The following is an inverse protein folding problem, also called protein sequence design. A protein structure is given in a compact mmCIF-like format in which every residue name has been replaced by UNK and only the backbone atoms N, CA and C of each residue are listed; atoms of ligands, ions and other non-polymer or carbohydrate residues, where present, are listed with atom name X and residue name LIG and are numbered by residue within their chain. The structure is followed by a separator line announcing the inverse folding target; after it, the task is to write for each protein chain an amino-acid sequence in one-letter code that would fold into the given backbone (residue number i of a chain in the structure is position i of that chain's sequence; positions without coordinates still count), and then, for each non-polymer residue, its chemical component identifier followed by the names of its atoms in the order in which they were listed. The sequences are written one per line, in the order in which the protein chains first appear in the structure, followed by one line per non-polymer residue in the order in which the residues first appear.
data_IF_223718691337
#
_entry.id   IF_223718691337
#
_cell.length_a   1.000
_cell.length_b   1.000
_cell.length_c   1.000
_cell.angle_alpha   90.00
_cell.angle_beta   90.00
_cell.angle_gamma   90.00
#
_symmetry.space_group_name_H-M   'P 1'
#
loop_
_entity.id
_entity.type
_entity.pdbx_description
1 polymer ?
#
# COMPACT_ATOMS: atom_id res chain seq x y z
N UNK A 1 -1.66 8.72 -30.45
CA UNK A 1 -0.16 7.87 -31.03
C UNK A 1 -0.51 6.30 -31.30
N UNK A 2 -0.67 5.52 -30.44
CA UNK A 2 -1.23 3.87 -30.76
C UNK A 2 -1.96 4.08 -31.81
N UNK A 3 -3.06 4.39 -32.12
CA UNK A 3 -4.19 4.23 -33.20
C UNK A 3 -2.91 5.16 -34.65
N UNK A 4 -2.47 5.99 -34.01
CA UNK A 4 -2.00 6.81 -35.20
C UNK A 4 -1.10 6.04 -36.09
N UNK A 5 -0.39 5.61 -35.54
CA UNK A 5 0.98 4.53 -35.66
C UNK A 5 0.30 3.26 -35.55
N UNK A 6 -0.36 2.68 -35.92
CA UNK A 6 -0.62 1.29 -35.86
C UNK A 6 0.09 0.82 -36.35
N UNK A 7 0.33 0.73 -37.59
CA UNK A 7 1.77 -0.21 -37.87
C UNK A 7 2.67 -0.46 -37.13
N UNK A 8 3.56 0.78 -36.03
CA UNK A 8 4.79 0.50 -35.69
C UNK A 8 4.64 0.09 -34.33
N UNK A 9 3.21 0.12 -33.83
CA UNK A 9 2.55 -0.12 -32.40
C UNK A 9 1.90 -1.57 -32.25
N UNK A 10 1.64 -1.96 -33.56
CA UNK A 10 0.59 -3.49 -33.66
C UNK A 10 -0.34 -3.63 -33.15
N UNK A 11 -0.96 -1.81 -33.10
CA UNK A 11 -2.46 -2.03 -32.64
C UNK A 11 -3.47 -2.30 -33.64
N UNK A 12 -4.67 -3.02 -33.27
CA UNK A 12 -6.11 -3.01 -34.72
C UNK A 12 -6.21 -1.59 -34.50
N UNK A 13 -7.05 -1.45 -35.78
CA UNK A 13 -7.61 0.04 -36.49
C UNK A 13 -9.24 -0.01 -34.97
N UNK A 14 -9.35 -1.08 -35.02
CA UNK A 14 -10.75 -1.07 -33.60
C UNK A 14 -10.60 -2.20 -32.59
N UNK A 15 -10.63 -1.57 -31.62
CA UNK A 15 -10.37 -2.09 -30.21
C UNK A 15 -11.49 -1.79 -29.25
N UNK A 16 -11.96 -2.30 -28.44
CA UNK A 16 -12.24 -2.06 -27.37
C UNK A 16 -11.66 -1.74 -25.82
N UNK A 17 -12.11 -0.46 -25.23
CA UNK A 17 -11.66 -0.47 -24.39
C UNK A 17 -12.32 -0.47 -23.21
N UNK A 18 -11.75 -1.43 -22.08
CA UNK A 18 -12.05 -1.97 -20.38
C UNK A 18 -11.53 -1.00 -19.94
N UNK A 19 -12.39 -0.83 -18.50
CA UNK A 19 -11.95 0.00 -17.06
C UNK A 19 -11.94 -0.76 -16.63
N UNK A 20 -12.48 -1.89 -16.17
CA UNK A 20 -12.91 -2.99 -14.96
C UNK A 20 -12.21 -4.13 -15.95
N UNK A 21 -10.78 -4.70 -15.05
CA UNK A 21 -10.31 -5.60 -15.61
C UNK A 21 -10.62 -7.04 -14.15
N UNK A 22 -11.19 -6.44 -13.23
CA UNK A 22 -11.28 -6.93 -11.84
C UNK A 22 -11.73 -8.78 -12.13
N UNK A 23 -12.99 -8.38 -13.28
CA UNK A 23 -13.56 -9.79 -13.86
C UNK A 23 -12.83 -10.61 -14.25
N UNK A 24 -11.61 -9.79 -15.41
CA UNK A 24 -11.03 -11.09 -16.06
C UNK A 24 -9.99 -11.32 -15.38
N UNK A 25 -8.85 -10.42 -14.40
CA UNK A 25 -7.79 -11.01 -13.03
C UNK A 25 -8.76 -12.10 -12.58
N UNK A 26 -9.76 -12.20 -11.87
CA UNK A 26 -10.43 -13.42 -10.99
C UNK A 26 -10.80 -14.30 -11.95
N UNK A 27 -10.97 -14.64 -13.12
CA UNK A 27 -11.48 -15.96 -14.02
C UNK A 27 -10.16 -16.58 -14.23
N UNK A 28 -8.65 -15.72 -14.85
CA UNK A 28 -7.48 -16.05 -14.85
C UNK A 28 -7.16 -16.46 -13.69
N UNK A 29 -7.32 -15.97 -12.15
CA UNK A 29 -6.85 -16.51 -11.39
C UNK A 29 -7.45 -18.01 -10.49
N UNK A 30 -8.75 -17.94 -11.25
CA UNK A 30 -9.98 -19.22 -11.32
C UNK A 30 -8.85 -20.30 -11.77
N UNK A 31 -8.63 -20.30 -13.38
CA UNK A 31 -7.77 -20.88 -13.84
C UNK A 31 -6.70 -21.36 -13.64
N UNK A 32 -6.21 -20.72 -13.30
CA UNK A 32 -4.79 -20.87 -12.20
C UNK A 32 -4.79 -21.94 -11.04
N UNK A 33 -5.64 -21.58 -10.57
CA UNK A 33 -6.15 -22.56 -9.61
C UNK A 33 -6.80 -23.94 -10.11
N UNK A 34 -7.26 -23.77 -10.92
CA UNK A 34 -7.50 -24.76 -11.81
C UNK A 34 -6.97 -25.80 -12.10
N UNK A 35 -6.18 -25.47 -12.50
CA UNK A 35 -5.27 -25.98 -12.98
C UNK A 35 -3.67 -26.47 -12.17
N UNK A 36 -3.44 -25.90 -11.09
CA UNK A 36 -2.74 -25.88 -10.77
C UNK A 36 -2.62 -27.07 -9.09
N UNK A 37 -4.47 -26.37 -8.67
CA UNK A 37 -4.41 -26.82 -7.13
C UNK A 37 -5.67 -28.24 -7.12
N UNK A 38 -6.41 -28.40 -8.79
CA UNK A 38 -6.79 -29.52 -8.39
C UNK A 38 -6.51 -30.66 -8.48
N UNK A 39 -5.51 -30.79 -9.54
CA UNK A 39 -4.95 -32.50 -9.42
C UNK A 39 -3.48 -32.51 -8.35
N UNK A 40 -4.06 -31.76 -7.52
CA UNK A 40 -3.07 -31.88 -6.34
C UNK A 40 -3.02 -33.29 -5.31
N UNK A 41 -2.20 -33.90 -5.08
CA UNK A 41 -2.33 -35.17 -3.73
C UNK A 41 -2.60 -34.30 -2.69
N UNK A 42 -3.50 -35.05 -1.79
CA UNK A 42 -4.17 -34.46 -0.34
C UNK A 42 -3.30 -33.59 0.38
N UNK A 43 -2.24 -34.02 0.41
CA UNK A 43 -0.88 -33.56 1.28
C UNK A 43 -0.56 -32.18 0.53
N UNK A 44 -0.50 -32.13 -0.18
CA UNK A 44 0.44 -30.85 -1.01
C UNK A 44 -1.33 -29.74 -1.01
N UNK A 45 -2.29 -30.17 -1.22
CA UNK A 45 -3.41 -29.46 -1.57
C UNK A 45 -3.89 -29.03 -0.43
N UNK A 46 -3.63 -29.69 0.97
CA UNK A 46 -3.70 -29.30 2.35
C UNK A 46 -2.92 -28.18 2.61
N UNK A 47 -1.32 -28.05 2.40
CA UNK A 47 -0.49 -26.91 2.86
C UNK A 47 -1.22 -25.61 2.04
N UNK A 48 -1.36 -25.81 0.93
CA UNK A 48 -1.88 -24.99 -0.43
C UNK A 48 -3.29 -24.19 0.54
N UNK A 49 -4.25 -24.99 0.91
CA UNK A 49 -5.39 -24.74 1.66
C UNK A 49 -4.92 -23.85 3.18
N UNK A 50 -4.12 -24.28 3.93
CA UNK A 50 -3.89 -23.65 5.11
C UNK A 50 -3.00 -22.06 4.65
N UNK A 51 -2.53 -22.07 3.71
CA UNK A 51 -2.17 -20.62 3.35
C UNK A 51 -3.67 -20.04 2.63
N UNK A 52 -3.91 -20.49 1.66
CA UNK A 52 -5.15 -19.84 0.57
C UNK A 52 -6.29 -20.96 0.80
N UNK A 53 -7.22 -20.19 1.30
CA UNK A 53 -8.65 -20.90 1.24
C UNK A 53 -9.29 -21.03 -0.23
N UNK A 54 -8.91 -20.46 -1.16
CA UNK A 54 -9.31 -20.81 -2.19
C UNK A 54 -8.37 -19.01 -3.61
N UNK A 55 -9.10 -19.63 -4.47
CA UNK A 55 -8.67 -18.44 -5.63
C UNK A 55 -8.59 -17.00 -4.84
N UNK A 56 -10.09 -16.24 -4.71
CA UNK A 56 -9.92 -15.33 -4.49
C UNK A 56 -9.04 -14.80 -3.02
N UNK A 57 -8.38 -15.91 -2.46
CA UNK A 57 -7.16 -15.29 -1.00
C UNK A 57 -5.60 -15.44 -1.84
N UNK A 58 -5.66 -16.41 -3.00
CA UNK A 58 -4.37 -16.07 -3.68
C UNK A 58 -4.29 -14.68 -4.50
N UNK A 59 -5.78 -13.83 -4.74
CA UNK A 59 -5.94 -12.90 -5.95
C UNK A 59 -5.91 -11.88 -4.92
N UNK A 60 -5.85 -11.57 -3.88
CA UNK A 60 -5.93 -11.02 -2.68
C UNK A 60 -4.39 -10.55 -2.33
N UNK A 61 -3.52 -11.57 -2.65
CA UNK A 61 -1.75 -11.08 -2.36
C UNK A 61 -1.31 -10.95 -3.25
N UNK A 62 -1.73 -11.08 -4.90
CA UNK A 62 -1.14 -11.02 -5.73
C UNK A 62 -1.75 -9.62 -6.68
N UNK A 63 -3.00 -9.35 -6.45
CA UNK A 63 -3.96 -8.42 -7.19
C UNK A 63 -2.85 -7.09 -7.73
N UNK A 64 -2.36 -6.26 -6.55
CA UNK A 64 -1.43 -5.33 -6.54
C UNK A 64 -0.43 -5.06 -7.65
N UNK A 65 -0.01 -6.65 -7.59
CA UNK A 65 1.11 -6.69 -8.37
C UNK A 65 0.66 -7.73 -9.94
N UNK A 66 -0.69 -7.27 -10.51
CA UNK A 66 -1.13 -7.78 -11.68
C UNK A 66 -1.44 -6.55 -12.36
N UNK A 67 -1.21 -5.54 -11.93
CA UNK A 67 -1.59 -3.69 -12.43
C UNK A 67 -0.44 -3.63 -13.14
N UNK A 68 0.15 -3.10 -13.67
CA UNK A 68 1.31 -1.98 -14.03
C UNK A 68 2.65 -2.72 -14.78
N UNK A 69 3.56 -1.98 -14.10
CA UNK A 69 4.87 -3.14 -14.31
C UNK A 69 5.10 -3.99 -13.54
N UNK A 70 5.54 -5.58 -13.70
CA UNK A 70 5.72 -6.16 -12.95
C UNK A 70 7.36 -6.45 -12.22
N UNK A 71 6.54 -6.47 -10.56
CA UNK A 71 7.86 -6.20 -9.86
C UNK A 71 8.81 -7.22 -9.85
N UNK A 72 10.16 -6.85 -9.77
CA UNK A 72 11.17 -7.84 -9.66
C UNK A 72 11.55 -8.72 -8.76
N UNK A 73 11.10 -9.78 -8.61
CA UNK A 73 11.38 -10.75 -7.46
C UNK A 73 12.88 -11.07 -6.78
N UNK A 74 13.22 -10.70 -5.96
CA UNK A 74 15.00 -10.33 -5.45
C UNK A 74 15.38 -11.74 -5.30
N UNK A 75 14.46 -13.05 -5.10
CA UNK A 75 15.03 -14.32 -4.62
C UNK A 75 13.98 -14.86 -5.69
N UNK A 76 13.62 -15.38 -7.08
CA UNK A 76 12.65 -15.79 -7.52
C UNK A 76 13.16 -17.57 -7.16
N UNK A 77 12.12 -18.27 -6.93
CA UNK A 77 12.21 -19.65 -7.38
C UNK A 77 13.10 -20.30 -8.53
N UNK A 78 13.62 -21.59 -8.35
CA UNK A 78 14.15 -22.22 -9.82
C UNK A 78 12.68 -22.60 -10.25
N UNK A 79 13.06 -22.49 -11.82
CA UNK A 79 12.27 -22.51 -12.51
C UNK A 79 11.79 -24.10 -12.65
N UNK A 80 12.30 -24.95 -12.46
CA UNK A 80 12.33 -26.41 -12.69
C UNK A 80 11.51 -26.71 -11.12
N UNK A 81 11.50 -25.98 -10.40
CA UNK A 81 10.87 -26.45 -9.02
C UNK A 81 9.56 -26.69 -8.74
N UNK A 82 9.01 -27.44 -8.44
CA UNK A 82 7.75 -28.09 -8.74
C UNK A 82 7.13 -28.24 -7.48
N UNK A 83 5.98 -27.64 -6.97
CA UNK A 83 4.83 -28.27 -5.87
C UNK A 83 5.40 -29.19 -5.01
N UNK A 84 5.20 -30.35 -5.80
CA UNK A 84 5.89 -31.33 -5.15
C UNK A 84 7.44 -31.66 -4.41
N UNK A 85 8.15 -31.04 -5.22
CA UNK A 85 9.56 -31.22 -5.28
C UNK A 85 9.77 -30.04 -3.78
N UNK A 86 9.64 -29.02 -3.87
CA UNK A 86 9.32 -28.10 -2.33
C UNK A 86 8.87 -28.50 -1.15
N UNK A 87 7.66 -29.30 -1.46
CA UNK A 87 7.24 -30.31 -0.41
C UNK A 87 8.07 -31.12 0.27
N UNK A 88 8.15 -32.05 -0.95
CA UNK A 88 9.29 -32.96 -0.26
C UNK A 88 10.63 -33.00 0.21
N UNK A 89 11.04 -31.53 -0.50
CA UNK A 89 12.38 -31.36 0.10
C UNK A 89 11.82 -30.77 2.24
N UNK A 90 10.74 -29.92 1.94
CA UNK A 90 10.58 -29.12 3.40
C UNK A 90 10.42 -30.40 4.06
N UNK A 91 9.35 -31.29 3.69
CA UNK A 91 9.28 -32.59 4.62
C UNK A 91 10.22 -33.78 4.89
N UNK A 92 11.41 -33.49 3.94
CA UNK A 92 12.72 -34.40 4.33
C UNK A 92 13.28 -33.89 5.13
N UNK A 93 13.84 -32.09 5.08
CA UNK A 93 14.54 -31.86 6.14
C UNK A 93 13.54 -31.71 7.29
N UNK A 94 12.23 -31.40 7.70
CA UNK A 94 11.70 -31.38 8.84
C UNK A 94 11.86 -33.11 9.37
N UNK A 95 11.58 -34.19 8.53
CA UNK A 95 12.06 -35.96 9.18
C UNK A 95 13.48 -35.32 9.77
N UNK A 96 14.52 -35.43 9.07
CA UNK A 96 15.86 -35.36 9.20
C UNK A 96 16.25 -34.70 10.77
N UNK A 97 15.62 -33.28 11.07
CA UNK A 97 15.31 -33.04 12.71
C UNK A 97 14.99 -34.10 13.72
N UNK A 98 13.62 -34.52 12.79
CA UNK A 98 12.93 -35.84 13.82
C UNK A 98 13.50 -36.84 13.90
N UNK A 99 13.98 -37.33 12.87
CA UNK A 99 15.22 -38.47 13.24
C UNK A 99 16.21 -38.27 14.43
N UNK A 100 17.05 -37.07 13.99
CA UNK A 100 18.06 -36.93 14.67
C UNK A 100 17.73 -36.74 16.31
N UNK A 101 16.42 -35.79 16.04
CA UNK A 101 15.81 -35.61 17.77
C UNK A 101 15.42 -36.74 18.79
N UNK A 102 15.04 -37.81 17.80
CA UNK A 102 14.84 -39.29 18.03
C UNK A 102 16.12 -39.89 19.11
N UNK A 103 17.09 -40.30 18.08
CA UNK A 103 18.34 -40.81 18.18
C UNK A 103 19.11 -40.22 19.55
N UNK A 104 19.16 -39.02 19.46
CA UNK A 104 20.07 -38.00 20.97
C UNK A 104 19.16 -37.46 21.90
N UNK A 105 17.94 -37.74 21.83
CA UNK A 105 17.01 -37.63 23.08
C UNK A 105 17.41 -37.31 24.29
N UNK A 106 17.65 -38.98 24.24
CA UNK A 106 18.52 -39.99 25.86
C UNK A 106 19.96 -39.48 26.39
N UNK A 107 20.72 -38.31 25.65
CA UNK A 107 21.97 -38.21 25.89
C UNK A 107 21.74 -36.71 26.29
N UNK A 108 20.75 -35.70 25.69
CA UNK A 108 20.78 -34.47 25.88
C UNK A 108 20.24 -33.44 27.00
N UNK A 109 19.98 -34.35 28.45
CA UNK A 109 19.81 -33.89 29.84
C UNK A 109 21.20 -33.99 30.29
N UNK A 110 21.78 -34.78 30.01
CA UNK A 110 23.38 -34.93 30.35
C UNK A 110 24.24 -34.49 29.78
N UNK A 111 24.00 -33.88 28.80
CA UNK A 111 24.69 -32.91 27.71
C UNK A 111 24.56 -31.49 28.18
N UNK A 112 23.43 -31.25 28.50
CA UNK A 112 23.02 -30.01 29.08
C UNK A 112 23.40 -29.68 30.59
N UNK A 113 22.66 -30.59 31.39
CA UNK A 113 24.01 -30.61 32.47
C UNK A 113 25.22 -30.62 32.75
N UNK A 114 26.06 -31.03 31.89
CA UNK A 114 27.35 -30.95 32.28
C UNK A 114 27.61 -29.74 31.79
N UNK A 115 27.04 -29.05 30.83
CA UNK A 115 27.38 -27.48 30.22
C UNK A 115 27.30 -26.35 31.52
N UNK A 116 27.88 -25.12 30.83
CA UNK A 116 27.93 -23.94 31.18
C UNK A 116 26.30 -23.33 31.38
N UNK A 117 25.28 -23.55 31.33
CA UNK A 117 24.06 -23.28 30.81
C UNK A 117 23.56 -22.41 32.23
N UNK A 118 22.80 -21.52 31.59
CA UNK A 118 22.84 -20.38 33.26
C UNK A 118 21.10 -21.54 33.79
N UNK A 119 20.97 -22.20 34.50
CA UNK A 119 19.50 -22.25 34.97
C UNK A 119 18.67 -21.47 35.35
N UNK A 120 19.46 -20.47 36.01
CA UNK A 120 18.11 -19.30 36.25
C UNK A 120 17.05 -19.00 34.66
N UNK A 121 18.11 -18.95 33.62
CA UNK A 121 17.86 -18.64 32.27
C UNK A 121 16.92 -19.55 31.54
N UNK A 122 17.25 -20.98 31.82
CA UNK A 122 17.21 -22.07 31.48
C UNK A 122 16.70 -23.41 32.49
N UNK A 123 15.60 -23.16 33.03
CA UNK A 123 15.01 -23.76 34.47
C UNK A 123 14.89 -25.60 33.58
N UNK A 124 15.02 -26.45 35.13
CA UNK A 124 15.00 -28.05 34.40
C UNK A 124 13.50 -28.10 33.84
N UNK A 125 12.21 -27.52 34.83
CA UNK A 125 10.87 -27.93 34.51
C UNK A 125 10.30 -27.63 33.50
N UNK A 126 10.66 -26.34 32.65
CA UNK A 126 10.62 -26.26 31.47
C UNK A 126 11.06 -27.02 30.42
N UNK A 127 12.33 -27.52 30.69
CA UNK A 127 13.01 -28.87 29.62
C UNK A 127 12.77 -29.64 30.01
N UNK A 128 11.98 -30.17 30.68
CA UNK A 128 11.25 -31.87 30.65
C UNK A 128 10.05 -31.67 29.56
N UNK A 129 9.08 -30.69 29.94
CA UNK A 129 8.06 -30.53 29.22
C UNK A 129 8.70 -29.73 28.00
N UNK A 130 9.72 -29.28 27.19
CA UNK A 130 10.23 -28.74 26.14
C UNK A 130 10.71 -30.29 25.64
N UNK A 131 11.59 -31.08 25.71
CA UNK A 131 11.47 -32.33 26.06
C UNK A 131 10.52 -33.51 25.33
N UNK A 132 9.56 -33.31 26.47
CA UNK A 132 8.49 -34.38 25.79
C UNK A 132 7.86 -33.81 25.14
N UNK A 133 7.39 -32.50 24.74
CA UNK A 133 6.99 -31.75 23.58
C UNK A 133 7.14 -32.33 22.49
N UNK A 134 8.56 -32.09 22.26
CA UNK A 134 9.29 -32.16 21.04
C UNK A 134 9.67 -33.26 20.82
N UNK A 135 9.54 -34.67 21.17
CA UNK A 135 9.52 -35.96 21.06
C UNK A 135 8.46 -36.59 20.68
N UNK A 136 7.39 -36.35 21.19
CA UNK A 136 6.19 -36.52 20.66
C UNK A 136 5.38 -35.92 19.81
N UNK A 137 6.40 -34.92 19.22
CA UNK A 137 6.16 -34.16 17.89
C UNK A 137 6.89 -34.77 16.58
N UNK A 138 8.01 -35.32 17.19
CA UNK A 138 9.32 -36.16 16.87
C UNK A 138 8.83 -37.22 16.02
N UNK A 139 7.67 -38.10 16.99
CA UNK A 139 7.59 -39.25 16.61
C UNK A 139 6.28 -39.47 15.86
N UNK A 140 5.40 -38.27 16.05
CA UNK A 140 4.76 -37.90 14.50
C UNK A 140 5.11 -37.80 13.19
N UNK A 141 4.11 -38.39 12.47
CA UNK A 141 4.16 -38.60 10.74
C UNK A 141 3.72 -36.75 10.58
N UNK A 142 4.96 -36.40 9.70
CA UNK A 142 4.91 -35.12 9.77
C UNK A 142 4.13 -34.66 8.19
N UNK A 143 2.83 -34.17 8.42
CA UNK A 143 2.00 -33.73 7.33
C UNK A 143 1.95 -32.45 6.69
N UNK A 144 2.49 -31.72 7.65
CA UNK A 144 2.44 -30.40 7.47
C UNK A 144 3.48 -29.79 7.68
N UNK A 145 3.90 -28.41 7.98
CA UNK A 145 5.19 -27.71 7.90
C UNK A 145 4.96 -26.96 9.49
N UNK A 146 4.81 -27.09 10.31
CA UNK A 146 4.42 -26.64 11.63
C UNK A 146 5.77 -27.42 12.81
N UNK A 147 6.01 -26.34 13.11
CA UNK A 147 7.04 -26.83 14.22
C UNK A 147 6.66 -26.47 15.47
N UNK A 148 7.25 -27.08 16.61
CA UNK A 148 6.17 -27.09 17.97
C UNK A 148 7.51 -25.83 18.26
N UNK A 149 6.99 -24.99 19.28
CA UNK A 149 8.19 -23.38 19.81
C UNK A 149 8.72 -23.75 20.09
N UNK A 150 8.52 -24.79 20.70
CA UNK A 150 9.63 -25.16 22.11
C UNK A 150 11.33 -25.60 21.40
N UNK A 151 10.44 -26.50 20.04
CA UNK A 151 12.17 -26.62 18.75
C UNK A 151 13.28 -25.62 19.17
N UNK A 152 12.56 -24.38 19.43
CA UNK A 152 13.75 -23.09 19.07
C UNK A 152 14.72 -22.96 20.21
N UNK A 153 14.16 -23.86 21.52
CA UNK A 153 14.86 -24.01 22.58
C UNK A 153 16.18 -24.92 22.71
N UNK A 154 15.99 -25.97 21.71
CA UNK A 154 17.46 -26.49 21.55
C UNK A 154 17.99 -25.89 20.57
N UNK A 155 18.45 -24.92 19.74
CA UNK A 155 18.77 -24.33 18.79
C UNK A 155 20.05 -23.77 19.16
N UNK A 156 21.39 -24.20 18.35
CA UNK A 156 22.72 -23.76 18.97
C UNK A 156 22.95 -22.20 19.30
N UNK A 157 22.46 -21.24 18.20
CA UNK A 157 21.89 -19.80 18.44
C UNK A 157 21.29 -19.83 20.31
N UNK A 158 20.14 -20.27 20.69
CA UNK A 158 19.43 -20.07 21.57
C UNK A 158 19.85 -20.79 22.98
N UNK A 159 20.94 -21.68 22.96
CA UNK A 159 21.85 -22.32 23.76
C UNK A 159 22.58 -21.86 24.00
N UNK A 160 23.43 -20.95 23.20
CA UNK A 160 24.54 -19.95 23.04
C UNK A 160 24.38 -18.52 24.11
N UNK A 161 22.99 -18.35 23.68
CA UNK A 161 22.64 -17.03 24.95
C UNK A 161 22.40 -17.33 26.05
N UNK A 162 21.65 -18.89 26.44
CA UNK A 162 21.62 -19.06 27.45
C UNK A 162 22.72 -19.70 28.69
N UNK A 163 23.57 -19.55 28.12
CA UNK A 163 25.17 -19.95 28.48
C UNK A 163 25.58 -18.94 29.33
N UNK A 164 26.13 -19.20 30.38
CA UNK A 164 26.95 -18.20 31.60
C UNK A 164 28.00 -17.48 30.99
N UNK A 165 28.47 -16.13 31.02
CA UNK A 165 29.70 -15.99 30.47
C UNK A 165 31.31 -16.60 30.64
N UNK A 166 31.88 -17.00 29.98
CA UNK A 166 32.86 -18.06 29.91
C UNK A 166 32.54 -19.24 30.40
N UNK A 167 31.38 -19.68 30.13
CA UNK A 167 30.84 -21.17 30.19
C UNK A 167 31.38 -22.07 29.34
N UNK A 168 31.16 -22.67 28.94
CA UNK A 168 31.12 -24.11 27.76
C UNK A 168 29.66 -24.08 27.43
N UNK A 169 29.79 -23.74 25.88
CA UNK A 169 28.04 -24.06 25.40
C UNK A 169 28.14 -25.48 25.32
N UNK A 170 26.83 -26.00 25.55
CA UNK A 170 26.31 -27.18 24.92
C UNK A 170 26.25 -27.16 23.57
N UNK A 171 27.04 -28.72 22.89
CA UNK A 171 27.01 -28.57 21.28
C UNK A 171 26.42 -29.79 21.14
N UNK A 172 25.75 -29.78 19.99
CA UNK A 172 25.63 -31.10 19.46
C UNK A 172 25.10 -30.94 18.00
N UNK A 173 25.02 -31.94 16.81
CA UNK A 173 24.71 -31.94 15.47
C UNK A 173 23.64 -31.43 15.34
N UNK A 174 22.74 -32.03 16.39
CA UNK A 174 21.25 -32.02 16.37
C UNK A 174 20.44 -30.26 16.67
N UNK A 175 21.14 -29.83 17.52
CA UNK A 175 21.48 -27.99 17.65
C UNK A 175 21.60 -26.98 16.66
N UNK A 176 22.99 -27.68 15.68
CA UNK A 176 22.84 -27.22 14.32
C UNK A 176 22.10 -27.77 13.28
N UNK A 177 21.79 -28.69 13.15
CA UNK A 177 20.26 -29.35 12.47
C UNK A 177 19.38 -27.85 12.44
N UNK A 178 18.76 -28.08 14.09
CA UNK A 178 17.68 -27.43 14.22
C UNK A 178 17.65 -25.60 13.68
N UNK A 179 19.06 -25.24 13.82
CA UNK A 179 19.68 -23.62 13.59
C UNK A 179 19.39 -24.01 12.12
N UNK A 180 19.46 -24.74 11.54
CA UNK A 180 19.75 -24.92 9.90
C UNK A 180 17.98 -25.12 9.32
N UNK A 181 17.37 -25.79 9.97
CA UNK A 181 15.55 -25.97 9.70
C UNK A 181 14.63 -24.50 10.11
N UNK A 182 15.51 -23.82 11.17
CA UNK A 182 14.31 -22.30 11.66
C UNK A 182 15.07 -21.51 11.18
N UNK A 183 16.35 -21.88 10.20
CA UNK A 183 16.89 -20.66 9.40
C UNK A 183 16.32 -19.92 8.25
N UNK A 184 15.80 -21.21 7.56
CA UNK A 184 15.11 -20.96 6.09
C UNK A 184 13.64 -21.34 6.48
N UNK A 185 12.96 -20.42 5.84
CA UNK A 185 11.24 -20.67 5.20
C UNK A 185 10.63 -21.51 5.36
N UNK A 186 10.00 -22.63 6.23
CA UNK A 186 9.31 -23.55 5.57
C UNK A 186 8.17 -23.20 4.53
N UNK A 187 8.33 -22.57 3.61
CA UNK A 187 6.95 -22.27 2.44
C UNK A 187 7.13 -22.31 1.19
N UNK A 188 5.73 -22.91 0.73
CA UNK A 188 5.62 -23.03 -0.81
C UNK A 188 4.82 -21.36 -1.52
N UNK A 189 4.67 -20.43 -0.52
CA UNK A 189 4.41 -19.18 -0.42
C UNK A 189 4.87 -18.71 -2.15
N UNK A 190 6.30 -18.12 -2.02
CA UNK A 190 7.34 -17.64 -2.93
C UNK A 190 6.91 -18.50 -4.17
N UNK A 191 7.24 -19.68 -4.37
CA UNK A 191 6.86 -20.55 -5.21
C UNK A 191 5.97 -20.50 -6.10
N UNK A 192 4.55 -20.19 -5.39
CA UNK A 192 3.21 -20.28 -5.86
C UNK A 192 2.59 -18.84 -6.05
N UNK A 193 3.35 -17.64 -5.17
CA UNK A 193 3.19 -16.75 -5.98
C UNK A 193 3.95 -16.25 -7.01
N UNK A 194 5.19 -16.88 -7.27
CA UNK A 194 6.01 -16.04 -8.35
C UNK A 194 4.98 -16.85 -9.76
N UNK A 195 4.83 -18.19 -9.42
CA UNK A 195 4.21 -18.82 -10.93
C UNK A 195 2.92 -17.83 -11.14
N UNK A 196 1.91 -17.98 -10.26
CA UNK A 196 0.48 -17.40 -10.24
C UNK A 196 0.75 -15.68 -11.00
N UNK A 197 1.89 -15.22 -10.46
CA UNK A 197 1.73 -13.65 -11.01
C UNK A 197 2.10 -13.42 -12.28
N UNK A 198 3.09 -14.40 -12.59
CA UNK A 198 3.89 -14.66 -14.08
C UNK A 198 2.25 -15.18 -15.40
N UNK A 199 1.80 -16.13 -14.35
CA UNK A 199 0.76 -17.10 -15.53
C UNK A 199 -0.22 -16.17 -15.63
N UNK A 200 -1.18 -15.78 -14.90
CA UNK A 200 -2.22 -14.75 -14.45
C UNK A 200 -2.04 -13.61 -15.77
N UNK A 201 -1.11 -12.78 -15.67
CA UNK A 201 -0.59 -11.67 -16.09
C UNK A 201 -0.89 -11.88 -17.62
N UNK A 202 0.11 -13.37 -18.37
CA UNK A 202 0.08 -14.23 -19.30
C UNK A 202 -1.77 -14.59 -19.75
N UNK A 203 -2.54 -14.76 -18.91
CA UNK A 203 -3.61 -15.29 -19.43
C UNK A 203 -4.47 -13.91 -19.47
N UNK A 204 -4.55 -13.57 -18.37
CA UNK A 204 -5.06 -12.11 -18.90
C UNK A 204 -4.90 -11.38 -20.26
N UNK A 205 -3.34 -11.20 -20.40
CA UNK A 205 -3.36 -10.61 -21.66
C UNK A 205 -3.62 -11.58 -22.94
N UNK A 206 -3.64 -12.59 -22.98
CA UNK A 206 -4.31 -13.62 -24.01
C UNK A 206 -5.60 -13.67 -24.15
N UNK A 207 -6.56 -13.18 -23.30
CA UNK A 207 -7.79 -13.24 -23.15
C UNK A 207 -8.09 -11.34 -23.50
N UNK A 208 -7.64 -10.68 -23.14
CA UNK A 208 -7.65 -9.88 -24.08
C UNK A 208 -7.45 -9.19 -25.25
N UNK A 209 -6.84 -9.91 -25.90
CA UNK A 209 -6.15 -9.81 -27.25
C UNK A 209 -7.25 -10.67 -28.16
N UNK A 210 -7.76 -11.93 -27.76
CA UNK A 210 -8.91 -12.62 -28.16
C UNK A 210 -10.07 -11.78 -28.47
N UNK A 211 -9.91 -10.75 -27.43
CA UNK A 211 -11.49 -10.23 -27.33
C UNK A 211 -11.82 -8.74 -28.32
N UNK A 212 -10.00 -8.72 -28.48
CA UNK A 212 -9.92 -7.45 -28.80
C UNK A 212 -9.74 -6.23 -28.34
N UNK A 213 -9.68 -6.59 -26.99
CA UNK A 213 -9.72 -5.13 -25.97
C UNK A 213 -8.28 -4.64 -25.31
N UNK A 214 -8.64 -3.55 -24.87
CA UNK A 214 -8.00 -2.92 -24.04
C UNK A 214 -7.68 -2.59 -22.77
N UNK A 215 -7.05 -2.28 -21.86
CA UNK A 215 -7.03 -1.66 -20.32
C UNK A 215 -6.47 -0.22 -20.67
N UNK A 216 -6.37 0.55 -19.78
CA UNK A 216 -5.64 1.75 -19.79
C UNK A 216 -4.31 0.96 -19.41
N UNK A 217 -3.56 0.43 -18.48
CA UNK A 217 -2.39 0.09 -17.78
C UNK A 217 -1.45 -0.79 -19.37
N UNK A 218 -2.37 -1.18 -20.33
CA UNK A 218 -2.07 -1.77 -21.72
C UNK A 218 -1.58 -0.91 -22.77
N UNK A 219 -2.26 0.35 -22.49
CA UNK A 219 -2.07 1.58 -23.35
C UNK A 219 -0.58 1.56 -23.04
N UNK A 220 -0.14 2.03 -21.84
CA UNK A 220 1.23 2.43 -21.58
C UNK A 220 1.58 1.55 -22.10
N UNK A 221 1.95 0.64 -21.57
CA UNK A 221 3.06 -1.05 -21.84
C UNK A 221 3.27 -1.44 -23.33
N UNK A 222 1.97 -1.03 -24.15
CA UNK A 222 2.46 -1.02 -25.48
C UNK A 222 3.24 -0.03 -26.59
N UNK A 223 2.76 1.35 -26.06
CA UNK A 223 3.76 2.46 -26.42
C UNK A 223 4.89 2.26 -25.89
N UNK A 224 5.22 1.49 -24.81
CA UNK A 224 6.58 1.25 -23.61
C UNK A 224 7.23 0.48 -24.84
N UNK A 225 6.99 -1.05 -25.29
CA UNK A 225 7.16 -1.46 -25.78
C UNK A 225 7.34 -1.26 -27.30
N UNK A 226 6.45 -0.64 -28.15
CA UNK A 226 7.06 -0.18 -29.71
C UNK A 226 8.14 0.82 -29.93
N UNK A 227 7.75 1.44 -28.67
CA UNK A 227 9.40 2.72 -28.58
C UNK A 227 11.06 1.98 -28.40
N UNK A 228 10.44 0.41 -27.77
CA UNK A 228 11.59 -0.38 -27.43
C UNK A 228 12.12 -1.12 -28.61
N UNK A 229 11.08 -1.59 -29.61
CA UNK A 229 11.00 -2.25 -30.67
C UNK A 229 12.10 -1.62 -31.92
N UNK A 230 12.30 -2.83 -32.85
CA UNK A 230 13.15 -1.90 -33.92
C UNK A 230 12.80 -0.86 -34.47
N UNK A 231 11.46 -0.48 -34.58
CA UNK A 231 10.53 0.22 -35.31
C UNK A 231 10.49 1.42 -34.68
N UNK A 232 11.30 1.51 -33.15
CA UNK A 232 11.04 2.42 -32.09
C UNK A 232 11.36 3.89 -32.26
N UNK A 233 12.88 3.85 -33.40
CA UNK A 233 13.00 5.69 -33.42
C UNK A 233 12.30 6.25 -34.63
N UNK A 234 11.65 5.38 -34.99
CA UNK A 234 10.45 5.76 -36.42
C UNK A 234 9.47 6.32 -35.67
N UNK A 235 8.61 5.76 -35.05
CA UNK A 235 7.89 6.47 -33.79
C UNK A 235 8.32 7.12 -32.48
N UNK A 236 9.44 7.04 -32.25
CA UNK A 236 9.45 8.30 -31.69
C UNK A 236 10.28 9.50 -32.04
N UNK A 237 10.40 9.64 -33.18
CA UNK A 237 10.44 10.76 -33.97
C UNK A 237 9.21 11.36 -34.96
N UNK A 238 8.30 10.49 -35.40
CA UNK A 238 7.03 10.82 -35.84
C UNK A 238 6.18 11.71 -34.17
N UNK A 239 6.36 11.30 -32.67
CA UNK A 239 5.90 11.99 -31.80
C UNK A 239 6.84 13.48 -31.55
N UNK A 240 8.07 13.37 -31.88
CA UNK A 240 8.90 14.31 -31.74
C UNK A 240 8.01 15.69 -33.02
N UNK A 241 8.49 15.17 -33.55
CA UNK A 241 7.67 16.12 -34.68
C UNK A 241 6.91 16.94 -34.72
N UNK A 242 5.40 15.49 -34.29
CA UNK A 242 4.11 16.65 -33.86
C UNK A 242 3.89 17.06 -32.76
N UNK A 243 5.15 16.77 -31.66
CA UNK A 243 5.39 17.50 -30.49
C UNK A 243 6.66 17.72 -29.68
N UNK A 244 7.24 19.06 -30.56
CA UNK A 244 8.71 19.34 -30.26
C UNK A 244 8.86 19.79 -28.37
N UNK A 245 7.60 19.82 -28.12
CA UNK A 245 7.89 20.57 -26.92
C UNK A 245 6.77 19.76 -25.76
N UNK A 246 6.98 19.12 -24.82
CA UNK A 246 6.03 18.41 -23.77
C UNK A 246 6.18 19.26 -22.48
N UNK A 247 5.04 19.17 -21.90
CA UNK A 247 4.77 20.09 -20.80
C UNK A 247 4.45 18.89 -19.66
N UNK A 248 4.89 17.38 -18.94
CA UNK A 248 4.49 16.89 -18.06
C UNK A 248 4.21 17.40 -16.65
N UNK A 249 2.97 17.36 -16.20
CA UNK A 249 2.28 18.42 -15.02
C UNK A 249 2.19 16.92 -13.42
N UNK A 250 1.62 17.26 -12.59
CA UNK A 250 2.06 16.60 -11.42
C UNK A 250 3.11 15.15 -11.99
N UNK A 251 4.48 15.86 -12.54
CA UNK A 251 5.19 14.41 -12.45
C UNK A 251 5.75 13.52 -11.81
N UNK A 252 5.47 13.92 -9.98
CA UNK A 252 5.97 13.22 -8.71
C UNK A 252 4.61 12.41 -9.05
N UNK A 253 3.69 11.72 -9.72
CA UNK A 253 2.30 11.25 -9.53
C UNK A 253 3.12 10.04 -10.62
N UNK A 254 3.99 10.09 -11.49
CA UNK A 254 4.05 8.97 -12.34
C UNK A 254 5.06 7.73 -12.31
N UNK A 255 5.04 6.76 -13.15
CA UNK A 255 5.34 5.45 -12.83
C UNK A 255 6.76 5.14 -13.64
N UNK A 256 7.06 4.21 -13.30
CA UNK A 256 8.80 3.86 -14.02
C UNK A 256 8.72 3.42 -15.88
N UNK A 257 7.57 3.42 -16.00
CA UNK A 257 7.16 3.17 -17.84
C UNK A 257 6.88 3.90 -18.11
N UNK A 258 5.87 5.22 -17.55
CA UNK A 258 5.50 6.08 -17.98
C UNK A 258 7.23 7.27 -18.36
N UNK A 259 7.99 7.22 -17.50
CA UNK A 259 9.46 8.15 -17.32
C UNK A 259 10.01 7.41 -18.19
N UNK A 260 10.20 5.89 -18.76
CA UNK A 260 10.74 5.72 -19.97
C UNK A 260 10.25 6.35 -21.01
N UNK A 261 8.86 6.05 -21.45
CA UNK A 261 8.38 6.48 -22.48
C UNK A 261 8.87 7.87 -22.89
N UNK A 262 8.54 8.93 -21.31
CA UNK A 262 9.43 10.34 -21.87
C UNK A 262 10.63 10.41 -22.33
N UNK A 263 11.65 9.48 -21.71
CA UNK A 263 12.72 9.70 -21.97
C UNK A 263 13.41 8.88 -23.10
N UNK A 264 12.51 8.34 -23.71
CA UNK A 264 12.68 7.19 -25.11
C UNK A 264 12.43 8.37 -25.86
N UNK A 265 11.40 9.21 -26.23
CA UNK A 265 10.87 10.23 -26.61
C UNK A 265 11.87 11.54 -26.86
N UNK A 266 11.59 12.11 -25.56
CA UNK A 266 12.32 13.86 -25.89
C UNK A 266 13.97 13.69 -25.66
N UNK A 267 14.67 12.84 -24.53
CA UNK A 267 15.79 13.33 -23.85
C UNK A 267 16.82 13.37 -25.03
N UNK A 268 18.08 14.23 -24.83
CA UNK A 268 19.11 14.24 -25.53
C UNK A 268 18.59 15.05 -27.19
N UNK A 269 17.90 14.94 -27.54
CA UNK A 269 16.78 15.39 -28.57
C UNK A 269 17.07 16.81 -28.91
N UNK A 270 18.30 17.42 -30.36
CA UNK A 270 18.22 19.14 -30.74
C UNK A 270 16.61 19.60 -30.88
N UNK A 271 16.26 20.32 -30.54
CA UNK A 271 15.18 21.14 -31.59
C UNK A 271 14.07 20.64 -30.50
N UNK A 272 13.72 20.03 -29.46
CA UNK A 272 13.12 19.62 -28.09
C UNK A 272 13.21 19.94 -27.46
N UNK A 273 11.70 20.43 -26.24
CA UNK A 273 12.05 20.02 -24.89
C UNK A 273 10.98 19.38 -24.03
N UNK A 274 12.11 19.08 -23.38
CA UNK A 274 10.78 17.57 -21.99
C UNK A 274 10.70 18.86 -20.73
N UNK A 275 9.39 19.09 -20.13
CA UNK A 275 9.28 20.10 -19.20
C UNK A 275 8.80 19.42 -18.32
N UNK A 276 9.22 18.84 -17.03
CA UNK A 276 8.72 17.73 -15.85
C UNK A 276 8.17 18.76 -14.83
N UNK A 277 7.08 18.96 -14.37
CA UNK A 277 6.65 19.83 -13.48
C UNK A 277 5.76 19.17 -12.27
N UNK A 278 6.54 18.99 -11.32
CA UNK A 278 6.25 18.40 -10.08
C UNK A 278 6.27 18.55 -8.84
N UNK A 279 5.93 18.21 -8.01
CA UNK A 279 6.25 18.58 -6.21
C UNK A 279 6.36 17.21 -5.52
N UNK A 280 7.80 16.35 -5.55
CA UNK A 280 8.46 15.60 -4.81
C UNK A 280 7.24 15.28 -2.95
N UNK A 281 6.86 15.91 -2.91
CA UNK A 281 6.17 17.16 -1.41
C UNK A 281 5.46 16.07 -1.63
N UNK A 282 4.57 15.87 -2.40
CA UNK A 282 2.93 15.80 -2.60
C UNK A 282 2.72 14.35 -3.79
N UNK A 283 3.77 13.94 -3.65
CA UNK A 283 3.74 12.08 -4.10
C UNK A 283 3.25 11.39 -3.18
N UNK A 284 1.63 11.49 -3.39
CA UNK A 284 0.61 10.35 -2.28
C UNK A 284 -0.36 9.17 -3.22
N UNK A 285 0.17 9.13 -4.49
CA UNK A 285 -0.37 7.82 -5.47
C UNK A 285 -0.03 6.54 -5.55
N UNK A 286 1.21 6.09 -4.27
CA UNK A 286 1.78 5.24 -4.37
C UNK A 286 0.81 3.64 -4.24
N UNK A 287 -0.19 3.70 -4.13
CA UNK A 287 -1.41 3.02 -4.16
C UNK A 287 -2.00 2.83 -5.66
N UNK A 288 -1.71 3.51 -6.55
CA UNK A 288 -1.71 3.25 -8.29
C UNK A 288 -0.87 3.16 -8.84
N UNK A 289 0.39 3.29 -7.93
CA UNK A 289 1.71 2.64 -8.96
C UNK A 289 2.74 3.64 -9.32
N UNK A 290 1.94 4.80 -8.89
CA UNK A 290 2.97 6.40 -8.61
C UNK A 290 4.51 6.05 -7.78
N UNK A 291 5.43 6.02 -8.25
CA UNK A 291 6.89 5.73 -7.90
C UNK A 291 7.69 7.01 -7.65
N UNK A 292 7.92 7.74 -6.45
CA UNK A 292 9.02 8.78 -5.98
C UNK A 292 10.20 8.23 -6.32
N UNK A 293 10.54 7.12 -6.32
CA UNK A 293 11.77 6.90 -6.85
C UNK A 293 12.14 6.92 -8.54
N UNK A 294 11.41 6.82 -9.35
CA UNK A 294 10.99 7.33 -10.89
C UNK A 294 11.34 8.95 -11.23
N UNK A 295 10.52 9.54 -10.02
CA UNK A 295 11.06 11.03 -9.84
C UNK A 295 12.64 11.47 -9.37
N UNK A 296 13.11 10.66 -8.04
CA UNK A 296 14.54 11.03 -7.72
C UNK A 296 15.30 10.54 -8.78
N UNK A 297 15.16 9.51 -9.57
CA UNK A 297 16.15 9.13 -11.02
C UNK A 297 16.28 10.37 -12.42
N UNK A 298 14.96 10.68 -11.89
CA UNK A 298 14.47 11.56 -13.25
C UNK A 298 15.17 13.35 -13.27
N UNK A 299 15.25 12.86 -11.64
CA UNK A 299 15.93 14.81 -11.03
C UNK A 299 17.33 14.54 -11.21
N UNK A 300 17.96 13.60 -10.73
CA UNK A 300 19.30 13.12 -11.10
C UNK A 300 19.84 12.72 -12.84
N UNK A 301 18.84 12.61 -13.50
CA UNK A 301 19.46 12.58 -14.86
C UNK A 301 19.01 14.22 -15.56
N UNK A 302 18.83 15.23 -14.78
CA UNK A 302 18.49 16.19 -15.64
C UNK A 302 19.28 17.24 -14.76
N UNK A 303 20.01 18.08 -15.17
CA UNK A 303 21.08 19.10 -14.80
C UNK A 303 20.44 20.87 -14.50
N UNK A 304 19.22 20.92 -15.21
CA UNK A 304 18.15 22.09 -14.78
C UNK A 304 17.35 22.16 -13.96
N UNK A 305 17.40 22.52 -12.68
CA UNK A 305 16.15 22.47 -11.52
C UNK A 305 15.38 23.46 -11.50
N UNK A 306 14.32 23.76 -11.49
CA UNK A 306 13.53 24.88 -11.27
C UNK A 306 12.72 25.36 -9.75
N UNK A 307 12.55 25.99 -9.08
CA UNK A 307 11.70 26.31 -8.01
C UNK A 307 11.07 27.39 -8.01
N UNK A 308 9.73 27.32 -7.62
CA UNK A 308 8.36 28.22 -7.26
C UNK A 308 9.03 28.97 -5.71
N UNK A 309 9.29 29.71 -5.62
CA UNK A 309 9.58 30.58 -4.14
C UNK A 309 8.23 30.92 -3.61
N UNK A 310 7.68 31.54 -4.20
CA UNK A 310 6.36 32.19 -3.82
C UNK A 310 4.47 31.60 -3.46
N UNK A 311 4.50 31.35 -2.36
CA UNK A 311 3.22 30.88 -2.41
C UNK A 311 1.87 31.68 -2.61
N UNK A 312 1.32 31.82 -3.74
CA UNK A 312 0.26 32.53 -4.16
C UNK A 312 -1.51 32.56 -3.50
N UNK A 313 -1.68 31.36 -3.22
CA UNK A 313 -3.21 30.71 -2.58
C UNK A 313 -2.79 31.36 -1.24
N UNK A 314 -1.86 30.94 -0.27
CA UNK A 314 -2.39 31.18 1.09
C UNK A 314 -2.31 32.75 1.93
N UNK A 315 -2.58 32.90 3.05
CA UNK A 315 -2.05 33.57 3.66
C UNK A 315 -0.77 33.61 4.95
N UNK A 316 -0.42 34.89 4.99
CA UNK A 316 1.08 34.82 5.48
C UNK A 316 1.27 33.52 6.89
N UNK A 317 0.06 33.62 7.94
CA UNK A 317 0.19 32.82 9.02
C UNK A 317 0.05 31.29 8.57
N UNK A 318 -0.25 30.99 7.45
CA UNK A 318 -0.33 29.49 7.01
C UNK A 318 0.92 29.19 6.14
N UNK A 319 1.34 30.30 5.61
CA UNK A 319 2.58 29.44 5.75
C UNK A 319 4.14 29.57 6.28
N UNK A 320 3.88 30.65 6.80
CA UNK A 320 4.89 30.54 7.93
C UNK A 320 4.85 29.14 9.00
N UNK A 321 3.77 28.66 9.61
CA UNK A 321 3.36 27.72 10.01
C UNK A 321 3.89 26.17 9.50
N UNK A 322 3.21 26.57 8.15
CA UNK A 322 4.01 25.14 7.04
C UNK A 322 5.54 25.08 7.09
N UNK A 323 6.24 26.28 6.65
CA UNK A 323 7.12 25.86 6.72
C UNK A 323 8.29 25.90 8.08
N UNK A 324 7.84 26.46 9.52
CA UNK A 324 7.95 26.32 10.42
C UNK A 324 7.93 25.13 11.09
N UNK A 325 7.44 23.84 10.78
CA UNK A 325 6.62 22.77 10.96
C UNK A 325 7.65 21.56 9.96
N UNK A 326 7.49 22.32 8.73
CA UNK A 326 8.61 21.48 7.91
C UNK A 326 10.12 21.46 8.13
N UNK A 327 10.42 22.79 8.77
CA UNK A 327 11.87 23.39 8.85
C UNK A 327 12.60 22.51 10.32
N UNK A 328 11.91 22.16 10.93
CA UNK A 328 12.28 21.29 12.37
C UNK A 328 13.14 20.16 11.73
N UNK A 329 13.27 19.87 10.79
CA UNK A 329 14.19 18.34 10.35
C UNK A 329 15.09 18.93 9.34
N UNK A 330 15.91 18.96 9.07
CA UNK A 330 17.27 18.65 7.72
C UNK A 330 16.66 17.79 7.00
N UNK A 331 15.81 16.33 6.97
CA UNK A 331 15.27 15.57 6.00
C UNK A 331 13.87 15.05 6.34
N UNK A 332 13.34 16.53 6.47
CA UNK A 332 11.57 16.17 6.80
C UNK A 332 10.59 15.18 5.71
N UNK A 333 11.30 15.08 4.94
CA UNK A 333 10.29 14.01 4.20
C UNK A 333 11.28 12.58 4.00
N UNK A 334 12.28 12.11 5.08
CA UNK A 334 13.33 10.75 4.81
C UNK A 334 14.22 11.31 3.82
N UNK A 335 14.10 11.93 2.72
CA UNK A 335 14.69 11.33 1.51
C UNK A 335 15.48 12.56 1.17
N UNK A 336 16.93 12.46 1.36
CA UNK A 336 18.06 13.75 1.06
C UNK A 336 17.23 14.57 -0.53
N UNK A 337 16.81 13.39 -1.47
CA UNK A 337 16.62 13.88 -2.46
C UNK A 337 15.52 14.39 -2.73
N UNK A 338 14.41 14.85 -1.56
CA UNK A 338 13.12 15.38 -1.22
C UNK A 338 13.44 16.29 -0.31
N UNK A 339 14.71 17.37 -0.52
CA UNK A 339 14.14 19.06 0.40
C UNK A 339 13.30 19.31 0.45
N UNK A 340 13.32 20.11 1.50
CA UNK A 340 12.28 21.23 1.81
C UNK A 340 12.81 22.53 2.19
N UNK A 341 12.79 23.56 1.18
CA UNK A 341 12.74 24.55 0.83
C UNK A 341 11.38 25.82 1.03
N UNK A 342 11.55 26.59 2.62
CA UNK A 342 10.44 27.19 2.43
C UNK A 342 10.48 28.15 1.69
N UNK A 343 8.68 28.68 1.16
CA UNK A 343 8.28 29.58 0.58
C UNK A 343 7.65 31.20 1.24
N UNK A 344 7.88 32.01 -0.11
CA UNK A 344 7.76 33.09 0.49
C UNK A 344 5.99 33.24 0.56
N UNK A 345 5.49 34.24 1.27
CA UNK A 345 3.86 34.06 0.76
C UNK A 345 3.52 35.58 -0.28
N UNK A 346 2.59 35.65 -0.87
CA UNK A 346 2.51 36.49 -2.09
C UNK A 346 2.06 37.99 -1.17
N UNK A 347 3.01 39.16 -1.85
CA UNK A 347 1.77 40.46 -0.71
C UNK A 347 0.86 40.72 -0.90
N UNK A 348 0.00 40.41 -2.32
CA UNK A 348 -1.14 40.61 -2.51
C UNK A 348 -2.34 40.03 -1.70
N UNK A 349 -1.50 38.91 -0.50
CA UNK A 349 -2.17 37.79 0.65
C UNK A 349 -2.10 38.40 1.93
N UNK A 350 -1.26 39.46 1.94
CA UNK A 350 -0.63 39.85 3.50
C UNK A 350 -2.21 40.17 4.36
N UNK A 351 -2.96 40.59 3.82
CA UNK A 351 -3.92 40.68 4.37
C UNK A 351 -5.63 39.71 4.50
N UNK A 352 -5.28 38.50 4.29
CA UNK A 352 -5.89 37.77 4.72
C UNK A 352 -6.16 36.92 6.25
N UNK A 353 -6.68 37.29 6.49
CA UNK A 353 -6.79 36.90 8.24
C UNK A 353 -8.42 36.03 8.19
N UNK A 354 -7.98 35.09 9.05
CA UNK A 354 -9.65 34.54 9.55
C UNK A 354 -9.72 35.21 11.28
N UNK A 355 -11.21 36.55 11.52
CA UNK A 355 -11.27 37.07 12.81
C UNK A 355 -12.60 36.14 13.31
N UNK A 356 -12.40 35.78 14.81
CA UNK A 356 -13.46 35.58 15.27
C UNK A 356 -14.08 36.40 16.83
N UNK A 357 -14.80 36.89 16.87
CA UNK A 357 -15.23 38.33 18.06
C UNK A 357 -14.25 39.39 17.64
N UNK A 358 -13.91 39.71 16.64
CA UNK A 358 -12.92 40.52 15.91
C UNK A 358 -11.64 40.24 16.51
N UNK A 359 -11.72 39.25 17.36
CA UNK A 359 -9.71 38.58 17.27
C UNK A 359 -9.23 37.63 16.50
N UNK A 360 -8.13 38.30 15.77
CA UNK A 360 -7.10 37.45 14.82
C UNK A 360 -7.22 35.90 15.20
N UNK A 361 -7.81 35.12 14.88
CA UNK A 361 -7.63 33.53 15.00
C UNK A 361 -5.51 32.91 14.44
N UNK A 362 -5.08 32.20 15.56
CA UNK A 362 -4.05 31.50 14.75
C UNK A 362 -4.32 30.90 13.18
N UNK A 363 -3.41 30.61 12.32
CA UNK A 363 -3.38 30.19 11.10
C UNK A 363 -3.45 28.62 11.55
N UNK A 364 -2.81 28.21 12.19
CA UNK A 364 -2.36 26.84 12.30
C UNK A 364 -2.93 26.68 14.04
N UNK A 365 -3.97 25.25 14.27
CA UNK A 365 -4.40 25.33 15.98
C UNK A 365 -4.02 24.15 16.10
N UNK A 366 -3.62 23.14 17.10
CA UNK A 366 -3.26 21.75 16.79
C UNK A 366 -4.25 21.68 18.25
N UNK A 367 -5.01 20.63 17.83
CA UNK A 367 -5.84 20.41 19.33
C UNK A 367 -5.35 19.36 19.85
N UNK A 368 -5.10 19.19 21.14
CA UNK A 368 -4.20 18.35 21.82
C UNK A 368 -5.80 17.11 22.38
N UNK A 369 -5.79 15.77 22.58
CA UNK A 369 -6.82 15.15 23.79
C UNK A 369 -5.35 14.43 25.06
N UNK A 370 -6.23 15.31 26.00
CA UNK A 370 -5.10 14.69 27.35
C UNK A 370 -5.48 13.49 27.86
N UNK A 371 -4.45 13.17 28.72
CA UNK A 371 -3.90 11.87 28.76
C UNK A 371 -2.17 10.90 28.89
N UNK A 372 -2.09 10.32 29.12
CA UNK A 372 -0.81 9.36 29.22
C UNK A 372 -1.05 8.60 28.19
N UNK A 373 -1.88 7.85 27.58
CA UNK A 373 -2.42 7.28 26.67
C UNK A 373 -3.83 7.37 26.40
N UNK A 374 -3.94 6.92 24.48
CA UNK A 374 -5.09 6.79 23.53
C UNK A 374 -5.17 5.74 23.11
N UNK A 375 -6.01 4.96 23.38
CA UNK A 375 -6.90 3.66 21.83
C UNK A 375 -7.82 5.21 20.82
N UNK A 376 -6.65 4.09 19.56
CA UNK A 376 -7.33 4.55 18.36
C UNK A 376 -8.68 4.93 18.02
N UNK A 377 -9.39 4.22 18.31
CA UNK A 377 -10.98 4.52 18.66
C UNK A 377 -11.26 5.81 19.39
N UNK A 378 -11.32 5.54 20.50
CA UNK A 378 -11.57 6.82 21.81
C UNK A 378 -10.51 8.14 21.60
N UNK A 379 -9.76 8.03 20.25
CA UNK A 379 -8.66 9.45 19.64
C UNK A 379 -9.86 9.88 18.58
N UNK A 380 -10.49 8.74 17.74
CA UNK A 380 -10.89 9.52 16.65
C UNK A 380 -12.25 9.89 16.77
N UNK A 381 -13.18 8.87 18.05
CA UNK A 381 -14.44 9.90 18.54
C UNK A 381 -14.31 10.97 19.43
N UNK A 382 -13.19 11.16 20.30
CA UNK A 382 -13.14 13.05 20.93
C UNK A 382 -12.64 13.66 19.66
N UNK A 383 -11.36 13.35 18.71
CA UNK A 383 -11.57 14.64 17.68
C UNK A 383 -12.58 14.35 16.67
N UNK A 384 -13.10 14.12 16.24
CA UNK A 384 -14.38 14.01 15.72
C UNK A 384 -15.26 14.69 16.41
N UNK A 385 -15.25 15.04 17.35
CA UNK A 385 -16.46 15.73 18.33
C UNK A 385 -15.70 17.07 18.53
N UNK A 386 -14.65 17.36 18.66
CA UNK A 386 -14.22 18.09 18.78
C UNK A 386 -14.40 19.05 17.54
N UNK A 387 -13.75 18.77 16.57
CA UNK A 387 -13.73 19.10 15.31
C UNK A 387 -15.35 19.47 14.57
N UNK A 388 -16.37 18.53 14.93
CA UNK A 388 -17.59 19.02 14.83
C UNK A 388 -18.07 20.36 15.66
N UNK A 389 -17.92 20.20 16.91
CA UNK A 389 -17.71 21.55 18.05
C UNK A 389 -17.07 22.70 17.50
N UNK A 390 -16.13 22.79 16.86
CA UNK A 390 -15.91 23.45 16.19
C UNK A 390 -16.19 24.41 14.85
N UNK A 391 -16.15 23.39 14.36
CA UNK A 391 -17.47 23.87 12.85
C UNK A 391 -18.56 24.55 13.06
N UNK A 392 -19.24 24.28 14.27
CA UNK A 392 -20.58 24.82 14.56
C UNK A 392 -20.25 25.98 15.32
N UNK A 393 -19.20 26.09 16.39
CA UNK A 393 -19.59 27.38 16.61
C UNK A 393 -18.79 28.08 15.66
N UNK A 394 -18.08 27.93 14.84
CA UNK A 394 -17.87 28.96 13.32
C UNK A 394 -18.51 29.84 12.66
N UNK A 395 -19.48 28.26 12.19
CA UNK A 395 -20.77 28.44 11.25
C UNK A 395 -22.01 29.59 12.18
N UNK A 396 -22.41 28.94 13.83
CA UNK A 396 -22.55 30.05 14.53
C UNK A 396 -22.43 31.77 14.33
N UNK A 397 -21.10 31.32 14.77
CA UNK A 397 -20.73 32.95 14.71
C UNK A 397 -20.68 33.69 13.50
N UNK A 398 -20.24 32.74 12.58
CA UNK A 398 -20.29 33.39 10.85
C UNK A 398 -21.97 33.87 10.85
N UNK A 399 -22.83 32.87 11.05
CA UNK A 399 -24.10 33.98 10.89
C UNK A 399 -24.54 35.32 11.74
N UNK A 400 -23.92 35.28 12.67
CA UNK A 400 -24.01 36.34 13.54
C UNK A 400 -22.59 37.47 13.51
N UNK A 401 -21.80 37.39 12.79
CA UNK A 401 -21.42 38.11 11.93
C UNK A 401 -20.24 38.40 12.66
N UNK A 402 -19.02 37.30 13.63
CA UNK A 402 -18.54 37.19 14.41
C UNK A 402 -17.58 36.86 13.75
N UNK A 403 -17.63 35.45 13.23
CA UNK A 403 -16.34 35.13 12.51
C UNK A 403 -16.56 35.26 10.96
N UNK A 404 -15.22 36.02 10.67
CA UNK A 404 -15.09 36.49 9.13
C UNK A 404 -13.92 36.63 8.67
N UNK A 405 -13.92 36.06 7.80
CA UNK A 405 -12.72 35.77 6.52
C UNK A 405 -12.79 37.46 6.08
N UNK A 406 -11.53 37.89 5.83
CA UNK A 406 -11.15 39.30 6.04
C UNK A 406 -9.79 39.26 4.74
N UNK A 407 -10.08 40.06 3.63
CA UNK A 407 -9.10 40.50 3.05
C UNK A 407 -8.94 42.18 2.60
N UNK A 408 -8.05 42.70 3.37
CA UNK A 408 -7.86 44.35 3.91
C UNK A 408 -9.03 44.84 4.31
N UNK A 409 -9.76 45.76 3.58
CA UNK A 409 -11.02 46.43 4.00
C UNK A 409 -12.26 45.96 3.72
N UNK A 410 -12.26 44.19 2.82
CA UNK A 410 -12.97 43.48 2.87
C UNK A 410 -13.48 42.36 3.67
N UNK A 411 -14.68 42.23 4.29
CA UNK A 411 -14.76 40.80 5.36
C UNK A 411 -16.02 40.19 4.88
N UNK A 412 -16.21 39.05 4.84
CA UNK A 412 -17.60 37.98 4.78
C UNK A 412 -17.76 37.09 5.75
N UNK A 413 -18.83 36.74 6.55
CA UNK A 413 -18.80 36.01 7.50
C UNK A 413 -18.23 34.55 7.00
N UNK A 414 -17.91 33.57 7.57
CA UNK A 414 -17.66 32.11 7.42
C UNK A 414 -18.90 30.93 7.00
N UNK A 415 -19.09 30.86 6.05
CA UNK A 415 -20.17 29.33 5.08
C UNK A 415 -19.70 28.34 5.53
N UNK A 416 -20.54 27.13 5.41
CA UNK A 416 -20.24 26.19 5.28
C UNK A 416 -19.23 25.29 4.04
N UNK A 417 -19.41 26.21 2.94
CA UNK A 417 -19.01 26.13 1.88
C UNK A 417 -17.23 26.64 1.81
N UNK A 418 -16.87 27.42 2.94
CA UNK A 418 -15.66 27.87 3.49
C UNK A 418 -14.85 26.98 4.12
N UNK A 419 -15.56 25.38 4.40
CA UNK A 419 -14.93 24.61 5.50
C UNK A 419 -14.87 23.38 4.83
N UNK A 420 -13.43 23.14 4.84
CA UNK A 420 -13.18 21.30 4.49
C UNK A 420 -12.45 20.88 5.70
N UNK A 421 -12.91 19.20 5.66
CA UNK A 421 -12.54 18.40 6.10
C UNK A 421 -11.54 17.39 5.81
N UNK A 422 -10.54 17.18 5.77
CA UNK A 422 -9.33 16.40 4.96
C UNK A 422 -9.49 15.30 6.10
N UNK A 423 -9.93 13.77 5.49
CA UNK A 423 -10.09 12.58 5.87
C UNK A 423 -8.71 11.67 5.41
N UNK A 424 -8.22 10.76 5.88
CA UNK A 424 -7.75 9.53 5.24
C UNK A 424 -8.46 8.40 4.73
N UNK A 425 -9.15 7.91 5.12
CA UNK A 425 -10.00 7.18 5.12
C UNK A 425 -11.81 7.23 4.82
N UNK A 426 -12.18 6.01 4.32
CA UNK A 426 -13.72 6.33 4.17
C UNK A 426 -14.62 5.92 5.58
N UNK A 427 -13.63 5.13 6.37
CA UNK A 427 -14.23 5.12 7.83
C UNK A 427 -14.28 6.12 8.69
N UNK A 428 -13.28 6.99 8.62
CA UNK A 428 -13.21 8.17 9.14
C UNK A 428 -14.04 9.58 9.33
N UNK A 429 -14.12 9.79 7.54
CA UNK A 429 -15.23 10.25 7.07
C UNK A 429 -16.66 10.05 7.92
N UNK A 430 -16.62 8.79 7.69
CA UNK A 430 -18.26 8.48 8.22
C UNK A 430 -18.62 8.55 9.99
N UNK A 431 -17.37 8.17 10.96
CA UNK A 431 -17.03 8.61 12.08
C UNK A 431 -17.67 10.46 12.21
N UNK A 432 -16.75 11.47 11.17
CA UNK A 432 -17.20 12.82 11.43
C UNK A 432 -18.83 12.86 11.11
N UNK A 433 -19.43 12.09 9.85
CA UNK A 433 -20.71 12.27 9.60
C UNK A 433 -21.78 11.95 10.77
N UNK A 434 -21.47 11.38 11.67
CA UNK A 434 -22.33 10.90 12.34
C UNK A 434 -22.05 11.67 13.80
N UNK A 435 -21.09 12.13 13.98
CA UNK A 435 -20.81 12.86 15.03
C UNK A 435 -21.68 14.67 14.87
N UNK A 436 -21.27 15.18 13.03
CA UNK A 436 -21.92 15.78 12.71
C UNK A 436 -23.27 16.17 13.19
N UNK A 437 -24.06 14.89 12.55
CA UNK A 437 -25.82 14.79 12.32
C UNK A 437 -26.11 14.77 14.44
N UNK A 438 -25.29 13.72 14.98
CA UNK A 438 -25.53 14.26 16.12
C UNK A 438 -25.45 15.70 16.94
N UNK A 439 -24.88 16.63 16.53
CA UNK A 439 -25.09 18.30 16.66
C UNK A 439 -26.27 19.15 16.67
N UNK A 440 -27.34 18.43 15.67
CA UNK A 440 -28.39 19.13 14.96
C UNK A 440 -28.51 19.84 13.95
N UNK A 441 -27.26 19.92 13.16
CA UNK A 441 -27.09 20.84 11.88
C UNK A 441 -26.46 19.75 10.98
N UNK A 442 -27.25 20.22 9.88
CA UNK A 442 -27.40 18.57 8.45
C UNK A 442 -26.31 19.70 7.47
N UNK A 443 -25.23 18.98 8.22
CA UNK A 443 -23.86 19.66 7.42
C UNK A 443 -23.91 18.47 6.14
N UNK A 444 -24.36 18.73 4.98
CA UNK A 444 -24.04 18.41 3.97
C UNK A 444 -22.56 18.17 3.39
N UNK A 445 -22.05 17.58 3.53
CA UNK A 445 -20.56 17.36 3.65
C UNK A 445 -20.58 16.92 1.89
N UNK A 446 -20.54 17.45 0.93
CA UNK A 446 -20.57 16.96 -0.18
C UNK A 446 -19.07 16.61 -0.14
N UNK A 447 -18.90 15.20 -0.08
CA UNK A 447 -18.29 14.05 -0.61
C UNK A 447 -18.31 14.08 -1.90
N UNK A 448 -16.70 13.80 -2.58
CA UNK A 448 -16.69 13.08 -3.60
C UNK A 448 -16.52 11.98 -3.22
N UNK A 449 -17.54 11.06 -3.54
CA UNK A 449 -18.21 9.41 -3.07
C UNK A 449 -17.39 8.93 -4.59
N UNK A 450 -16.69 8.07 -4.57
CA UNK A 450 -16.58 7.02 -5.61
C UNK A 450 -17.60 5.68 -5.28
N UNK A 451 -18.91 6.03 -5.34
CA UNK A 451 -20.07 5.18 -5.77
C UNK A 451 -20.65 5.41 -6.56
N UNK A 452 -20.32 3.73 -7.28
CA UNK A 452 -21.50 3.34 -8.30
C UNK A 452 -22.27 3.12 -7.41
N UNK A 453 -23.57 4.15 -7.75
CA UNK A 453 -25.01 4.28 -7.70
C UNK A 453 -25.67 2.71 -8.42
N UNK A 454 -25.82 1.90 -7.29
CA UNK A 454 -26.26 0.46 -7.64
C UNK A 454 -27.29 -0.21 -6.67
N UNK A 455 -27.41 0.26 -5.37
CA UNK A 455 -28.05 -0.55 -4.15
C UNK A 455 -28.93 0.52 -3.44
N UNK A 456 -30.00 1.71 -3.96
CA UNK A 456 -30.92 2.45 -2.91
C UNK A 456 -32.09 2.44 -3.36
N UNK A 457 -32.32 0.95 -3.27
CA UNK A 457 -34.21 1.07 -3.53
C UNK A 457 -34.50 -0.25 -2.90
N UNK A 458 -34.53 -0.62 -1.87
CA UNK A 458 -35.51 -1.34 -1.14
C UNK A 458 -35.91 -0.96 0.83
N UNK A 459 -36.38 -0.08 0.84
CA UNK A 459 -36.74 0.10 2.39
C UNK A 459 -37.62 1.42 2.35
N UNK A 460 -38.71 0.99 2.40
CA UNK A 460 -40.05 2.18 2.51
C UNK A 460 -41.30 1.93 1.93
N UNK A 461 -42.12 1.32 2.65
CA UNK A 461 -42.75 0.57 2.36
C UNK A 461 -43.61 0.73 3.60
N UNK A 462 -44.63 2.14 4.01
CA UNK A 462 -45.12 1.90 5.38
C UNK A 462 -46.54 2.91 4.62
N UNK A 463 -47.43 2.56 4.14
CA UNK A 463 -48.55 3.15 3.92
C UNK A 463 -49.09 3.75 5.36
N UNK A 464 -49.01 5.33 5.03
CA UNK A 464 -50.47 6.19 5.95
C UNK A 464 -51.66 6.02 5.18
N UNK A 465 -52.94 5.80 5.88
CA UNK A 465 -54.27 6.20 5.81
C UNK A 465 -55.06 7.29 5.86
N UNK A 466 -55.22 8.25 4.77
CA UNK A 466 -55.96 9.56 5.55
C UNK A 466 -56.72 9.74 4.10
N UNK A 467 -57.93 9.54 4.28
CA UNK A 467 -58.99 10.65 4.79
C UNK A 467 -59.25 11.22 3.39
N UNK A 468 -60.60 10.77 2.89
CA UNK A 468 -61.24 11.33 1.57
C UNK A 468 -62.46 11.72 2.21
N UNK A 469 -62.49 12.96 1.59
CA UNK A 469 -63.95 14.09 1.74
C UNK A 469 -64.90 13.74 1.18
N UNK A 470 -66.08 13.64 1.72
CA UNK A 470 -67.31 14.05 1.19
C UNK A 470 -67.75 14.56 0.07
N UNK A 471 -68.24 13.64 -0.67
CA UNK A 471 -69.38 14.02 -1.91
C UNK A 471 -70.79 15.04 -0.78
N UNK A 472 -71.26 15.62 -1.32
CA UNK A 472 -72.73 16.14 -1.80
C UNK A 472 -72.85 17.92 -2.59
N UNK A 473 -73.75 17.53 -3.24
CA UNK A 473 -74.21 18.45 -3.65
C UNK A 473 -74.50 20.04 -4.30
#
# INVERSE_FOLDING_TARGET
MLSLNAFESGMLFEQQLIEDESLLRYQACADFWRRHCYPLPRDIAQVVFDVWKGPKALLKDIDRYLQGEAPVIKAPPSQEETLASRHEQILARINQVKQQWCEAVSELDALIESSGIDRRKFNRGNQAKWIEKITAWAQEETKNYQLPEALGKFSQRFLAERTKAGGVTPQHPLFVAIDNLLGEPLSIKDLVLTRALSEIRETVAQEKRRRGELGFDDMLSRLDTALRSESGEALAAAIRTRFPVAMIDEFQDTDPQQYRIFRRIWRHQPDTALLLIGDPKQAIYAFRGADIFTYMKARSEVSAHYTLDTNWRSAPGMVNSVNKLFSQMNDAFMFRDIPFSPVKFAPRNQSLQFKVNDAPQPAMTLWLMEGESCGSGDYQSYMAQVCATQIRDWLRAGQTGDALLTNGDSSRPVRASDISVLVRSRRESRADTGCADLTGDPLRLSFKPRQRIRNARSAGNAVGVAGGDGART
#
